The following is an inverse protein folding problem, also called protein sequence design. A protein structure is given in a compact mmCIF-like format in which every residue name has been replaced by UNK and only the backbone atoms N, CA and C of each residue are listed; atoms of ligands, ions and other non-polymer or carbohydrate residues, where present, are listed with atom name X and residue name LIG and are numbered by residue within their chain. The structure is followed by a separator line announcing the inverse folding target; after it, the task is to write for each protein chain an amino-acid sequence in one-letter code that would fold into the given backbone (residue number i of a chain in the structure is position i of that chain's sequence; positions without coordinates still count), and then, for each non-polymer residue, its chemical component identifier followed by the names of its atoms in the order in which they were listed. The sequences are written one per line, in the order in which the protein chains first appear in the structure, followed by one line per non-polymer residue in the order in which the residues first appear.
data_IF_098521282449
#
_entry.id   IF_098521282449
#
_cell.length_a   1.000
_cell.length_b   1.000
_cell.length_c   1.000
_cell.angle_alpha   90.00
_cell.angle_beta   90.00
_cell.angle_gamma   90.00
#
_symmetry.space_group_name_H-M   'P 1'
#
loop_
_entity.id
_entity.type
_entity.pdbx_description
1 polymer ?
#
# COMPACT_ATOMS: atom_id res chain seq x y z
N UNK A 1 -25.18 -12.58 -56.20
CA UNK A 1 -23.59 -12.16 -55.99
C UNK A 1 -23.45 -13.07 -54.44
N UNK A 2 -22.71 -13.90 -54.79
CA UNK A 2 -21.49 -14.76 -55.22
C UNK A 2 -20.26 -14.48 -54.28
N UNK A 3 -20.40 -15.28 -53.19
CA UNK A 3 -18.93 -15.97 -53.45
C UNK A 3 -17.57 -15.30 -52.73
N UNK A 4 -17.33 -15.45 -51.31
CA UNK A 4 -15.67 -16.56 -51.06
C UNK A 4 -14.60 -15.50 -51.02
N UNK A 5 -13.93 -15.94 -50.71
CA UNK A 5 -12.49 -16.43 -50.21
C UNK A 5 -11.38 -15.72 -49.19
N UNK A 6 -11.11 -16.48 -47.92
CA UNK A 6 -10.22 -17.56 -48.10
C UNK A 6 -8.52 -17.24 -48.36
N UNK A 7 -7.72 -16.77 -47.98
CA UNK A 7 -6.59 -16.72 -48.20
C UNK A 7 -5.87 -17.04 -46.49
N UNK A 8 -5.33 -17.96 -45.78
CA UNK A 8 -4.39 -19.12 -46.39
C UNK A 8 -2.85 -18.81 -46.94
N UNK A 9 -1.79 -18.34 -45.92
CA UNK A 9 -0.67 -19.32 -46.31
C UNK A 9 0.06 -18.39 -44.49
N UNK A 10 0.30 -19.55 -43.78
CA UNK A 10 1.44 -20.69 -43.84
C UNK A 10 2.68 -19.92 -44.64
N UNK A 11 3.62 -20.01 -44.18
CA UNK A 11 4.94 -20.90 -44.08
C UNK A 11 5.59 -20.33 -42.69
N UNK A 12 6.78 -21.37 -41.61
CA UNK A 12 7.25 -21.07 -40.87
C UNK A 12 9.29 -21.42 -41.28
N UNK A 13 10.09 -20.86 -41.19
CA UNK A 13 11.25 -20.58 -41.40
C UNK A 13 12.32 -20.89 -40.38
N UNK A 14 11.84 -22.44 -40.45
CA UNK A 14 13.52 -23.27 -39.83
C UNK A 14 15.02 -22.35 -39.90
N UNK A 15 15.53 -22.33 -39.24
CA UNK A 15 16.96 -21.70 -39.38
C UNK A 15 17.50 -22.39 -38.23
N UNK A 16 17.80 -24.32 -38.63
CA UNK A 16 19.07 -24.79 -37.40
C UNK A 16 20.31 -24.37 -38.20
N UNK A 17 20.90 -23.98 -37.21
CA UNK A 17 22.28 -24.04 -37.75
C UNK A 17 23.03 -24.95 -36.40
N UNK A 18 23.84 -26.05 -36.38
CA UNK A 18 24.09 -27.20 -35.92
C UNK A 18 25.97 -27.12 -35.78
N UNK A 19 26.66 -26.20 -35.22
CA UNK A 19 27.64 -26.11 -35.11
C UNK A 19 28.45 -27.22 -34.63
N UNK A 20 29.15 -28.31 -34.86
CA UNK A 20 29.67 -29.55 -34.04
C UNK A 20 31.27 -29.10 -34.71
N UNK A 21 31.97 -29.22 -33.47
CA UNK A 21 33.34 -29.53 -33.43
C UNK A 21 34.21 -28.24 -32.51
N UNK A 22 35.60 -29.03 -32.02
CA UNK A 22 35.81 -30.40 -30.97
C UNK A 22 37.24 -30.01 -30.31
N UNK A 23 37.54 -30.49 -29.60
CA UNK A 23 38.73 -30.97 -28.71
C UNK A 23 39.69 -30.16 -28.16
N UNK A 24 40.46 -30.28 -26.77
CA UNK A 24 40.51 -30.86 -25.88
C UNK A 24 41.63 -30.44 -25.06
N UNK A 25 41.86 -31.04 -23.65
CA UNK A 25 42.77 -30.78 -22.90
C UNK A 25 42.37 -31.33 -21.41
N UNK A 26 43.14 -32.70 -21.10
CA UNK A 26 43.19 -33.04 -19.62
C UNK A 26 44.04 -32.84 -18.69
N UNK A 27 43.19 -32.52 -17.63
CA UNK A 27 43.78 -33.67 -16.16
C UNK A 27 43.02 -33.69 -15.23
N UNK A 28 42.77 -34.59 -14.54
CA UNK A 28 43.29 -34.98 -13.04
C UNK A 28 42.55 -34.09 -11.95
N UNK A 29 41.82 -34.09 -10.74
CA UNK A 29 42.32 -34.42 -9.73
C UNK A 29 40.50 -35.32 -8.70
N UNK A 30 40.92 -36.17 -8.34
CA UNK A 30 39.62 -36.59 -7.35
C UNK A 30 39.99 -36.19 -6.06
N UNK A 31 38.91 -35.74 -5.47
CA UNK A 31 38.29 -35.27 -3.88
C UNK A 31 36.99 -35.23 -3.91
N UNK A 32 36.82 -36.56 -3.36
CA UNK A 32 35.50 -37.01 -1.97
C UNK A 32 34.95 -35.93 -0.98
N UNK A 33 33.57 -35.70 -0.86
CA UNK A 33 33.00 -35.54 0.32
C UNK A 33 32.73 -34.22 0.38
N UNK A 34 31.13 -34.27 1.01
CA UNK A 34 29.88 -33.63 1.57
C UNK A 34 30.24 -31.67 2.09
N UNK A 35 29.63 -31.47 2.24
CA UNK A 35 28.92 -30.03 3.37
C UNK A 35 30.14 -28.76 3.24
N UNK A 36 29.11 -27.51 2.65
CA UNK A 36 29.37 -26.50 3.13
C UNK A 36 28.41 -25.35 1.99
N UNK A 37 26.70 -25.83 2.25
CA UNK A 37 25.63 -24.98 2.02
C UNK A 37 24.99 -24.76 2.85
N UNK A 38 25.60 -24.02 3.96
CA UNK A 38 24.79 -23.75 5.30
C UNK A 38 25.68 -22.26 5.68
N UNK A 39 26.84 -21.81 5.04
CA UNK A 39 27.31 -20.59 5.28
C UNK A 39 27.85 -19.22 4.48
N UNK A 40 26.56 -19.40 3.45
CA UNK A 40 26.49 -18.37 2.44
C UNK A 40 25.35 -17.53 2.78
N UNK A 41 24.48 -18.06 3.73
CA UNK A 41 22.36 -17.25 3.92
C UNK A 41 22.68 -16.58 5.49
N UNK A 42 23.92 -16.42 6.34
CA UNK A 42 24.64 -15.97 7.06
C UNK A 42 24.74 -13.91 7.15
N UNK A 43 24.73 -14.02 5.85
CA UNK A 43 24.97 -12.33 5.41
C UNK A 43 24.34 -11.68 4.89
N UNK A 44 23.76 -12.25 4.32
CA UNK A 44 22.68 -11.45 3.22
C UNK A 44 21.28 -11.04 3.75
N UNK A 45 21.10 -11.62 4.99
CA UNK A 45 20.03 -11.71 5.59
C UNK A 45 19.84 -9.83 6.38
N UNK A 46 21.07 -9.17 6.60
CA UNK A 46 20.97 -8.37 7.11
C UNK A 46 20.75 -6.95 6.83
N UNK A 47 20.12 -7.09 5.86
CA UNK A 47 20.12 -5.49 4.72
C UNK A 47 18.63 -5.56 4.16
N UNK A 48 17.71 -6.43 4.41
CA UNK A 48 16.29 -6.81 3.88
C UNK A 48 15.14 -6.82 4.68
N UNK A 49 15.13 -6.28 5.97
CA UNK A 49 13.83 -5.33 6.81
C UNK A 49 14.34 -4.45 7.47
N UNK A 50 13.92 -3.59 6.46
CA UNK A 50 13.60 -1.79 7.10
C UNK A 50 12.83 -2.20 7.25
N UNK A 51 11.78 -3.00 8.37
CA UNK A 51 10.62 -2.62 8.85
C UNK A 51 10.35 -1.50 9.00
N UNK A 52 9.09 -0.78 8.53
CA UNK A 52 8.74 0.43 9.32
C UNK A 52 7.99 0.16 10.17
N UNK A 53 8.94 -0.35 11.86
CA UNK A 53 8.28 -0.27 12.84
C UNK A 53 7.62 1.01 13.44
N UNK A 54 6.68 1.09 13.17
CA UNK A 54 5.77 2.39 13.81
C UNK A 54 5.45 2.18 15.26
N UNK A 55 6.20 3.32 16.17
CA UNK A 55 6.11 2.76 17.41
C UNK A 55 4.71 3.31 17.81
N UNK A 56 4.43 2.46 19.30
CA UNK A 56 3.09 2.56 19.92
C UNK A 56 2.46 3.70 19.71
N UNK A 57 3.19 4.91 20.17
CA UNK A 57 3.85 6.15 20.68
C UNK A 57 3.22 6.88 19.01
N UNK A 58 3.71 6.49 18.07
CA UNK A 58 3.45 7.48 16.83
C UNK A 58 1.93 7.07 16.41
N UNK A 59 1.41 5.67 16.56
CA UNK A 59 0.23 5.29 16.93
C UNK A 59 -1.15 5.93 17.43
N UNK A 60 -0.20 6.67 19.06
CA UNK A 60 -0.82 7.47 19.50
C UNK A 60 -0.89 8.94 19.57
N UNK A 61 -0.18 9.52 18.42
CA UNK A 61 -0.07 10.78 18.98
C UNK A 61 -0.87 11.93 17.85
N UNK A 62 -1.27 12.99 18.05
CA UNK A 62 -2.70 13.91 17.30
C UNK A 62 -2.34 14.21 16.25
N UNK A 63 -1.23 14.26 15.49
CA UNK A 63 -0.75 14.32 14.59
C UNK A 63 -0.16 16.00 14.00
N UNK A 64 -0.11 16.46 13.19
CA UNK A 64 0.08 17.52 12.94
C UNK A 64 -0.81 18.39 11.86
N UNK A 65 -1.96 19.02 12.27
CA UNK A 65 -2.55 19.96 11.56
C UNK A 65 -3.53 20.63 12.78
N UNK A 66 -4.36 21.31 12.36
CA UNK A 66 -5.73 22.27 12.73
C UNK A 66 -6.29 21.54 13.89
N UNK A 67 -6.19 20.42 14.66
CA UNK A 67 -7.19 19.76 15.73
C UNK A 67 -6.25 19.33 16.83
N UNK A 68 -6.06 20.23 17.74
CA UNK A 68 -5.03 20.13 18.84
C UNK A 68 -5.77 19.18 20.21
N UNK A 69 -7.34 19.09 20.05
CA UNK A 69 -7.70 18.40 21.05
C UNK A 69 -9.48 17.89 20.35
N UNK A 70 -9.62 16.72 20.77
CA UNK A 70 -11.32 16.40 20.26
C UNK A 70 -11.91 15.39 20.83
N UNK A 71 -12.63 15.21 21.88
CA UNK A 71 -13.30 14.21 22.74
C UNK A 71 -14.96 14.10 22.08
N UNK A 72 -14.71 12.40 21.18
CA UNK A 72 -15.99 12.42 20.65
C UNK A 72 -16.87 12.46 21.38
N UNK A 73 -17.87 12.79 21.37
CA UNK A 73 -19.31 12.15 22.22
C UNK A 73 -19.78 11.00 21.63
N UNK A 74 -20.95 10.66 22.41
CA UNK A 74 -21.75 9.52 21.81
C UNK A 74 -22.02 9.35 20.52
N UNK A 75 -22.28 7.95 19.76
CA UNK A 75 -22.50 8.05 17.99
C UNK A 75 -23.74 8.74 18.14
N UNK A 76 -23.81 9.86 17.12
CA UNK A 76 -24.98 10.68 16.50
C UNK A 76 -25.34 10.03 15.15
N UNK A 77 -26.73 9.68 15.04
CA UNK A 77 -27.04 8.71 13.54
C UNK A 77 -27.14 9.40 12.44
N UNK A 78 -27.99 11.28 12.57
CA UNK A 78 -27.29 12.20 11.74
C UNK A 78 -26.35 12.43 11.58
N UNK A 79 -25.26 12.43 12.20
CA UNK A 79 -23.80 12.84 11.79
C UNK A 79 -23.24 11.74 11.08
N UNK A 80 -23.29 10.14 11.65
CA UNK A 80 -23.25 9.37 11.00
C UNK A 80 -23.98 9.17 9.38
N UNK A 81 -25.06 9.46 9.65
CA UNK A 81 -25.39 9.51 8.01
C UNK A 81 -25.16 10.76 7.09
N UNK A 82 -24.43 11.83 7.43
CA UNK A 82 -24.34 12.60 6.80
C UNK A 82 -22.35 12.26 6.51
N UNK A 83 -21.67 11.67 7.26
CA UNK A 83 -20.27 10.85 7.08
C UNK A 83 -20.68 10.44 6.27
N UNK A 84 -21.46 9.42 6.21
CA UNK A 84 -21.34 8.16 4.95
C UNK A 84 -21.74 8.59 3.63
N UNK A 85 -22.58 9.80 3.58
CA UNK A 85 -23.10 11.08 2.02
C UNK A 85 -21.58 11.15 1.83
N UNK A 86 -20.95 12.35 2.54
CA UNK A 86 -19.64 12.57 2.47
C UNK A 86 -18.47 11.74 2.22
N UNK A 87 -18.31 10.77 2.75
CA UNK A 87 -17.62 9.30 2.36
C UNK A 87 -17.62 9.05 1.21
N UNK A 88 -18.70 8.82 0.85
CA UNK A 88 -19.14 8.11 -0.64
C UNK A 88 -18.57 9.44 -1.99
N UNK A 89 -18.78 10.12 -1.57
CA UNK A 89 -18.49 11.55 -2.38
C UNK A 89 -16.86 11.56 -2.58
N UNK A 90 -16.45 11.40 -1.44
CA UNK A 90 -15.05 12.20 -1.29
C UNK A 90 -13.69 11.44 -0.80
N UNK A 91 -14.44 10.02 -0.30
CA UNK A 91 -13.35 9.19 0.03
C UNK A 91 -13.21 8.03 -0.85
N UNK A 92 -14.74 7.43 -1.19
CA UNK A 92 -14.81 6.06 -1.50
C UNK A 92 -14.53 5.92 -2.86
N UNK A 93 -13.79 6.36 -3.20
CA UNK A 93 -13.06 6.38 -5.09
C UNK A 93 -11.65 5.70 -4.69
N UNK A 94 -11.34 6.10 -3.59
CA UNK A 94 -9.48 5.94 -3.19
C UNK A 94 -9.94 4.82 -1.83
N UNK A 95 -10.51 4.57 -1.10
CA UNK A 95 -10.85 3.69 0.19
C UNK A 95 -12.05 2.72 0.21
N UNK A 96 -12.03 1.78 0.89
CA UNK A 96 -12.83 0.84 1.27
C UNK A 96 -12.38 0.68 3.00
N UNK A 97 -13.37 -0.17 3.52
CA UNK A 97 -13.56 -0.53 4.75
C UNK A 97 -12.96 -1.74 4.97
N UNK A 98 -12.41 -2.36 3.63
CA UNK A 98 -12.40 -4.11 4.39
C UNK A 98 -10.84 -4.21 3.48
N UNK A 99 -10.88 -3.36 2.28
CA UNK A 99 -9.65 -4.10 1.25
C UNK A 99 -8.64 -2.31 1.08
N UNK A 100 -7.64 -2.52 0.63
CA UNK A 100 -7.01 -1.79 0.42
C UNK A 100 -7.62 -1.28 -1.26
N UNK A 101 -7.52 -0.34 -2.14
CA UNK A 101 -8.04 -0.21 -3.29
C UNK A 101 -6.57 1.02 -3.61
N UNK A 102 -6.79 2.32 -3.35
CA UNK A 102 -5.85 3.24 -4.11
C UNK A 102 -5.22 3.61 -2.65
N UNK A 103 -5.66 4.18 -1.58
CA UNK A 103 -5.57 4.09 -0.34
C UNK A 103 -5.57 2.82 0.44
N UNK A 104 -5.54 2.90 1.72
CA UNK A 104 -5.58 1.95 2.81
C UNK A 104 -6.86 1.50 3.01
N UNK A 105 -7.08 -0.05 3.55
CA UNK A 105 -8.82 -0.03 4.09
C UNK A 105 -8.51 0.47 5.63
N UNK A 106 -9.95 1.27 5.62
CA UNK A 106 -10.23 1.99 7.13
C UNK A 106 -11.25 1.66 7.92
N UNK A 107 -11.42 0.26 8.27
CA UNK A 107 -12.04 -0.66 8.95
C UNK A 107 -11.45 -0.32 10.20
N UNK A 108 -11.94 0.23 11.63
CA UNK A 108 -11.02 0.29 12.90
C UNK A 108 -10.32 1.46 12.78
N UNK A 109 -9.89 2.57 11.53
CA UNK A 109 -8.94 3.45 11.83
C UNK A 109 -9.63 4.36 12.93
N UNK A 110 -10.31 4.50 13.65
CA UNK A 110 -10.76 5.05 15.05
C UNK A 110 -10.31 4.50 16.05
N UNK A 111 -10.00 3.22 16.16
CA UNK A 111 -9.20 2.42 16.98
C UNK A 111 -7.37 2.23 16.90
N UNK A 112 -7.65 2.98 15.46
CA UNK A 112 -6.12 2.44 15.65
C UNK A 112 -5.24 4.14 15.66
N UNK A 113 -5.98 4.88 15.53
CA UNK A 113 -5.63 6.23 15.38
C UNK A 113 -5.98 6.81 16.88
N UNK A 114 -5.65 8.10 17.10
CA UNK A 114 -6.75 9.44 17.88
C UNK A 114 -7.71 10.21 16.91
N UNK A 115 -8.37 10.29 17.91
CA UNK A 115 -9.40 10.90 17.27
C UNK A 115 -9.02 12.58 16.38
N UNK A 116 -7.81 13.12 16.94
CA UNK A 116 -7.16 14.43 16.51
C UNK A 116 -6.55 13.72 15.23
N UNK A 117 -5.35 12.85 15.42
CA UNK A 117 -4.70 12.21 14.40
C UNK A 117 -5.84 12.10 12.86
N UNK A 118 -6.90 11.16 13.00
CA UNK A 118 -7.83 11.29 12.21
C UNK A 118 -8.25 12.54 11.33
N UNK A 119 -8.75 13.19 12.34
CA UNK A 119 -9.59 14.42 11.83
C UNK A 119 -8.15 15.70 11.25
N UNK A 120 -7.07 15.48 11.45
CA UNK A 120 -5.97 16.28 10.97
C UNK A 120 -5.57 15.60 9.75
N UNK A 121 -5.49 14.19 9.39
CA UNK A 121 -5.29 13.51 7.76
C UNK A 121 -6.13 13.61 7.27
N UNK A 122 -8.03 14.30 7.40
CA UNK A 122 -8.81 14.43 6.92
C UNK A 122 -8.64 15.69 6.53
N UNK A 123 -8.27 17.30 7.05
CA UNK A 123 -8.20 18.15 6.91
C UNK A 123 -7.15 18.42 6.57
N UNK A 124 -5.71 18.19 6.48
CA UNK A 124 -4.32 18.65 5.92
C UNK A 124 -3.73 17.55 5.93
N UNK A 125 -3.70 16.28 4.88
CA UNK A 125 -3.12 15.00 4.79
C UNK A 125 -1.73 15.17 4.18
N UNK A 126 -1.21 16.43 3.30
CA UNK A 126 -0.51 16.80 2.75
C UNK A 126 0.55 17.14 4.20
N UNK A 127 0.24 18.52 4.67
CA UNK A 127 0.85 18.38 6.49
C UNK A 127 1.10 17.16 7.15
N UNK A 128 0.24 16.35 7.27
CA UNK A 128 0.65 15.30 8.15
C UNK A 128 1.33 14.29 7.16
N UNK A 129 1.22 14.01 5.97
CA UNK A 129 2.18 13.18 4.75
C UNK A 129 4.07 14.15 5.46
N UNK A 130 3.73 15.28 5.08
CA UNK A 130 5.57 15.94 5.35
C UNK A 130 6.04 15.71 6.51
N UNK A 131 5.32 15.60 7.87
CA UNK A 131 5.56 15.95 9.01
C UNK A 131 5.54 14.83 10.37
N UNK A 132 4.43 14.53 10.09
CA UNK A 132 3.75 13.15 10.98
C UNK A 132 4.37 11.84 10.84
N UNK A 133 5.34 11.08 11.66
CA UNK A 133 5.92 9.87 11.44
C UNK A 133 4.52 8.88 10.72
N UNK A 134 3.83 8.74 11.18
CA UNK A 134 2.72 7.73 10.66
C UNK A 134 2.34 8.00 9.44
N UNK A 135 1.82 9.06 9.26
CA UNK A 135 0.99 9.70 8.02
C UNK A 135 2.31 9.29 6.66
N UNK A 136 3.62 9.46 7.22
CA UNK A 136 4.97 9.45 5.72
C UNK A 136 4.99 7.83 6.43
N UNK A 137 5.04 7.18 6.96
CA UNK A 137 4.60 5.50 7.44
C UNK A 137 4.03 4.94 5.88
N UNK A 138 3.04 5.38 6.75
CA UNK A 138 1.55 5.27 5.62
C UNK A 138 1.65 5.31 3.84
N UNK A 139 3.06 6.58 3.53
CA UNK A 139 3.00 7.22 2.63
C UNK A 139 3.79 6.33 1.78
N UNK A 140 4.74 5.86 2.38
CA UNK A 140 6.01 5.05 2.08
C UNK A 140 5.42 3.97 2.11
N UNK A 141 4.85 3.06 2.42
CA UNK A 141 3.93 1.68 2.06
C UNK A 141 2.46 2.26 1.07
N UNK A 142 2.22 3.19 0.78
CA UNK A 142 1.11 2.95 -0.35
C UNK A 142 1.41 3.59 -1.27
N UNK A 143 2.71 4.14 -1.08
CA UNK A 143 3.38 5.04 -2.52
C UNK A 143 2.15 6.01 -3.50
N UNK A 144 0.99 6.50 -2.31
CA UNK A 144 -0.08 7.19 -3.20
C UNK A 144 -0.33 8.51 -2.41
N UNK A 145 -0.28 9.60 -2.50
CA UNK A 145 -0.39 10.66 -1.14
C UNK A 145 -1.78 11.00 -1.45
N UNK A 146 -2.55 11.29 0.38
CA UNK A 146 -3.96 11.33 0.38
C UNK A 146 -3.54 12.86 0.14
N UNK A 147 -4.71 13.50 -1.30
CA UNK A 147 -5.21 14.36 -1.40
C UNK A 147 -6.48 15.50 -0.44
N UNK A 148 -5.58 16.45 -0.57
CA UNK A 148 -6.87 17.25 0.46
C UNK A 148 -8.42 17.27 -0.03
N UNK A 149 -9.31 16.82 0.59
CA UNK A 149 -10.75 16.39 -0.02
C UNK A 149 -11.08 18.36 0.66
N UNK A 150 -10.90 19.24 0.97
CA UNK A 150 -11.13 20.46 1.34
C UNK A 150 -12.53 20.64 2.46
N UNK A 151 -12.69 19.45 2.90
CA UNK A 151 -13.20 19.62 3.76
C UNK A 151 -13.15 20.73 5.27
N UNK A 152 -14.74 21.23 5.90
CA UNK A 152 -14.87 22.08 6.61
C UNK A 152 -14.32 20.93 8.08
N UNK A 153 -14.33 21.49 9.22
CA UNK A 153 -14.10 20.60 10.46
C UNK A 153 -15.21 19.80 10.76
N UNK A 154 -16.04 20.23 10.26
CA UNK A 154 -17.88 19.51 10.61
C UNK A 154 -17.92 18.31 9.39
N UNK A 155 -17.37 19.22 8.57
CA UNK A 155 -17.70 17.58 7.40
C UNK A 155 -16.61 16.58 7.93
N UNK A 156 -15.52 16.70 8.23
CA UNK A 156 -14.60 15.94 8.45
C UNK A 156 -15.03 14.99 10.19
N UNK A 157 -15.63 15.95 11.01
CA UNK A 157 -16.44 15.41 12.39
C UNK A 157 -17.48 14.51 11.95
N UNK A 158 -18.24 15.19 10.67
CA UNK A 158 -19.35 14.15 10.55
C UNK A 158 -18.84 12.55 9.51
N UNK A 159 -17.80 12.36 9.41
CA UNK A 159 -16.72 11.59 8.49
C UNK A 159 -16.31 10.45 9.49
N UNK A 160 -15.77 11.36 10.38
CA UNK A 160 -15.11 10.49 11.60
C UNK A 160 -16.14 9.91 12.37
N UNK A 161 -17.17 10.39 12.81
CA UNK A 161 -18.44 9.56 13.25
C UNK A 161 -18.96 8.22 12.54
N UNK A 162 -18.87 8.45 11.38
CA UNK A 162 -19.45 7.56 10.31
C UNK A 162 -18.04 6.47 10.59
N UNK A 163 -16.93 6.96 10.53
CA UNK A 163 -15.75 5.83 10.43
C UNK A 163 -15.65 4.97 11.84
N UNK A 164 -15.97 5.64 12.86
CA UNK A 164 -16.45 4.62 14.00
C UNK A 164 -17.56 4.04 14.15
N UNK A 165 -18.19 3.82 13.57
CA UNK A 165 -19.38 2.49 12.91
C UNK A 165 -18.57 1.18 12.35
N UNK A 166 -17.53 1.59 11.54
CA UNK A 166 -16.83 1.12 10.62
C UNK A 166 -15.46 -0.08 11.22
#
# INVERSE_FOLDING_TARGET
MITRNKWMAIVPSLIAQLFLLACGGTDQNAGSESDNRSKAITSAVQHAEKKTEVSPADLTNKGVGPIKAFKPGSINAQLVNEGSELFTVKCAMCHKMDRKIVGPPLKGVTSRHSPEWVLNMLLAPDKMIAEDPAAKALYEHYQTPMINQQLTEEEAKAIYDYLRKN
#
